data_IF_074541696440
#
_entry.id   IF_074541696440
#
_cell.length_a   1.000
_cell.length_b   1.000
_cell.length_c   1.000
_cell.angle_alpha   90.00
_cell.angle_beta   90.00
_cell.angle_gamma   90.00
#
_symmetry.space_group_name_H-M   'P 1'
#
loop_
_entity.id
_entity.type
_entity.pdbx_description
1 polymer ?
#
# COMPACT_ATOMS: atom_id res chain seq x y z
N UNK A 1 20.41 15.73 29.17
CA UNK A 1 20.47 15.61 27.89
C UNK A 1 18.43 15.49 27.44
N UNK A 2 18.51 15.69 26.37
CA UNK A 2 16.81 15.89 26.25
C UNK A 2 17.27 14.02 25.15
N UNK A 3 16.11 13.50 26.23
CA UNK A 3 15.79 12.05 25.64
C UNK A 3 15.32 12.44 23.76
N UNK A 4 15.77 11.27 23.29
CA UNK A 4 15.70 11.34 21.34
C UNK A 4 13.63 11.27 21.44
N UNK A 5 13.65 11.86 20.24
CA UNK A 5 11.70 11.85 20.17
C UNK A 5 11.84 10.85 18.70
N UNK A 6 10.64 9.83 18.78
CA UNK A 6 10.63 8.72 18.31
C UNK A 6 9.15 8.48 17.58
N UNK A 7 9.42 7.48 16.92
CA UNK A 7 8.11 7.02 16.50
C UNK A 7 8.50 5.66 16.19
N UNK A 8 6.93 5.08 16.04
CA UNK A 8 7.14 3.63 15.50
C UNK A 8 5.62 3.10 15.42
N UNK A 9 5.40 1.78 14.42
CA UNK A 9 4.24 1.28 14.33
C UNK A 9 4.25 -0.24 15.59
N UNK A 10 3.01 -0.53 16.00
CA UNK A 10 2.92 -0.92 17.12
C UNK A 10 2.85 -2.25 16.47
N UNK A 11 3.28 -4.17 16.46
CA UNK A 11 2.52 -4.96 16.32
C UNK A 11 1.45 -5.57 16.56
N UNK A 12 0.66 -6.11 15.99
CA UNK A 12 -1.02 -6.08 16.07
C UNK A 12 -1.15 -6.98 17.41
N UNK A 13 -0.04 -8.13 17.47
CA UNK A 13 -0.04 -8.94 18.58
C UNK A 13 0.42 -8.58 20.23
N UNK A 14 0.72 -7.19 20.29
CA UNK A 14 1.47 -6.40 21.13
C UNK A 14 -0.02 -5.19 21.74
N UNK A 15 0.00 -4.85 22.69
CA UNK A 15 -0.67 -3.92 23.55
C UNK A 15 -0.38 -2.78 22.92
N UNK A 16 -0.92 -2.34 22.76
CA UNK A 16 -1.63 -0.38 21.80
C UNK A 16 -0.85 0.62 22.83
N UNK A 17 -0.77 1.56 21.32
CA UNK A 17 -0.77 2.81 21.73
C UNK A 17 -1.32 3.99 22.67
N UNK A 18 -2.79 3.55 22.90
CA UNK A 18 -4.22 4.12 23.60
C UNK A 18 -3.63 4.03 25.04
N UNK A 19 -2.45 4.55 25.33
CA UNK A 19 -2.20 4.10 26.66
C UNK A 19 -0.98 5.71 27.00
N UNK A 20 -0.35 5.69 28.60
CA UNK A 20 0.54 6.47 28.78
C UNK A 20 1.94 6.31 28.51
N UNK A 21 1.79 4.80 28.09
CA UNK A 21 3.43 4.18 27.98
C UNK A 21 2.92 2.70 26.86
N UNK A 22 4.44 2.69 26.44
CA UNK A 22 3.90 1.50 25.27
C UNK A 22 5.35 0.68 25.43
N UNK A 23 5.81 -0.73 25.52
CA UNK A 23 6.97 -1.70 25.32
C UNK A 23 6.68 -1.63 24.21
N UNK A 24 7.89 -1.44 23.28
CA UNK A 24 8.48 -1.97 22.06
C UNK A 24 9.99 -2.64 21.90
N UNK A 25 10.40 -3.26 20.69
CA UNK A 25 11.29 -3.68 20.30
C UNK A 25 12.00 -2.51 19.79
N UNK A 26 13.62 -2.00 20.20
CA UNK A 26 14.42 -1.43 19.21
C UNK A 26 14.79 -1.12 17.81
N UNK A 27 14.01 -2.85 16.93
CA UNK A 27 14.10 -3.17 15.80
C UNK A 27 12.61 -2.05 15.16
N UNK A 28 11.92 -1.68 16.10
CA UNK A 28 10.46 -1.30 15.55
C UNK A 28 10.27 0.08 15.96
N UNK A 29 11.08 0.61 16.28
CA UNK A 29 11.35 2.21 16.50
C UNK A 29 12.49 3.05 15.88
N UNK A 30 12.22 4.17 15.11
CA UNK A 30 12.99 4.69 14.88
C UNK A 30 12.89 6.56 15.38
N UNK A 31 13.91 7.56 14.78
CA UNK A 31 13.67 8.86 15.20
C UNK A 31 13.04 9.54 14.44
N UNK A 32 11.58 10.39 15.01
CA UNK A 32 11.02 10.62 14.27
C UNK A 32 11.49 12.38 14.00
N UNK A 33 11.42 12.49 12.64
CA UNK A 33 11.42 13.16 12.01
C UNK A 33 11.27 14.85 12.84
N UNK A 34 12.23 15.60 12.67
CA UNK A 34 12.20 17.03 13.28
C UNK A 34 11.36 17.89 12.63
N UNK A 35 11.02 18.15 11.54
CA UNK A 35 10.15 18.77 10.94
C UNK A 35 8.64 18.79 11.06
N UNK A 36 8.18 17.37 11.54
CA UNK A 36 7.38 17.28 11.70
C UNK A 36 6.55 17.69 13.52
N UNK A 37 5.34 17.98 14.30
CA UNK A 37 5.03 17.98 15.11
C UNK A 37 4.84 16.16 15.52
N UNK A 38 4.42 16.00 17.02
CA UNK A 38 3.97 14.87 17.68
C UNK A 38 2.70 14.33 16.80
N UNK A 39 1.71 15.40 16.69
CA UNK A 39 0.26 14.69 16.03
C UNK A 39 0.93 13.92 14.16
N UNK A 40 1.54 14.78 13.70
CA UNK A 40 2.01 14.67 12.31
C UNK A 40 2.32 13.52 12.37
N UNK A 41 3.47 13.11 13.03
CA UNK A 41 4.58 12.23 13.13
C UNK A 41 3.62 10.68 13.40
N UNK A 42 3.14 10.85 14.09
CA UNK A 42 1.46 9.83 14.94
C UNK A 42 0.66 9.05 13.85
N UNK A 43 0.57 9.59 12.73
CA UNK A 43 -0.28 9.75 11.68
C UNK A 43 0.30 8.52 10.48
N UNK A 44 1.60 8.54 10.81
CA UNK A 44 2.59 7.71 9.22
C UNK A 44 3.11 6.75 9.95
N UNK A 45 3.26 5.97 10.82
CA UNK A 45 4.20 4.83 10.85
C UNK A 45 3.73 3.51 10.56
N UNK A 46 2.54 3.18 10.93
CA UNK A 46 1.39 2.22 10.55
C UNK A 46 0.71 2.20 9.08
N UNK A 47 0.68 3.30 8.57
CA UNK A 47 0.27 3.31 7.06
C UNK A 47 1.37 2.99 6.10
N UNK A 48 2.59 3.70 6.41
CA UNK A 48 3.63 4.11 5.83
C UNK A 48 4.58 2.69 5.92
N UNK A 49 4.34 1.90 7.01
CA UNK A 49 4.89 0.34 7.16
C UNK A 49 4.30 -0.32 6.10
N UNK A 50 3.17 -0.51 6.09
CA UNK A 50 1.68 -0.93 4.95
C UNK A 50 2.57 -0.99 3.80
N UNK A 51 2.26 0.14 3.55
CA UNK A 51 2.27 1.46 2.03
C UNK A 51 4.56 0.03 1.32
N UNK A 52 5.31 0.50 2.40
CA UNK A 52 6.67 0.30 2.60
C UNK A 52 6.64 -1.50 1.73
N UNK A 53 5.89 -2.27 3.01
CA UNK A 53 5.58 -3.70 2.46
C UNK A 53 5.50 -3.92 1.34
N UNK A 54 4.07 -3.23 1.12
CA UNK A 54 3.11 -3.43 0.05
C UNK A 54 4.08 -3.38 -1.73
N UNK A 55 4.92 -1.96 -1.61
CA UNK A 55 5.33 -1.69 -2.87
C UNK A 55 7.12 -1.83 -2.81
N UNK A 56 7.40 -1.93 -2.49
CA UNK A 56 8.58 -2.59 -1.52
C UNK A 56 9.46 -3.29 -1.38
N UNK A 57 8.41 -4.39 -0.28
CA UNK A 57 9.33 -5.75 0.13
C UNK A 57 8.14 -6.71 -1.03
N UNK A 58 7.59 -6.27 -1.38
CA UNK A 58 5.98 -7.38 -2.16
C UNK A 58 6.31 -6.54 -3.70
N UNK A 59 5.82 -5.68 -4.34
CA UNK A 59 5.71 -5.26 -4.91
C UNK A 59 7.60 -5.37 -5.83
N UNK A 60 8.55 -4.68 -5.35
CA UNK A 60 9.87 -4.96 -5.77
C UNK A 60 9.97 -3.24 -6.54
N UNK A 61 9.33 -1.87 -5.61
CA UNK A 61 9.64 -1.24 -6.24
C UNK A 61 10.54 -0.21 -5.35
N UNK A 62 11.34 0.67 -5.93
CA UNK A 62 12.87 1.73 -5.22
C UNK A 62 12.87 2.43 -5.96
N UNK A 63 13.27 3.56 -5.66
CA UNK A 63 13.54 4.79 -5.67
C UNK A 63 14.35 4.70 -7.52
N UNK A 64 14.98 3.82 -7.57
CA UNK A 64 16.58 3.54 -8.94
C UNK A 64 15.53 2.84 -9.90
N UNK A 65 14.23 2.02 -9.91
CA UNK A 65 13.08 1.50 -10.74
C UNK A 65 11.97 2.08 -10.95
N UNK A 66 11.56 3.10 -10.02
CA UNK A 66 10.41 3.76 -10.35
C UNK A 66 9.71 4.72 -11.14
N UNK A 67 11.05 5.36 -11.77
CA UNK A 67 11.03 6.47 -12.46
C UNK A 67 10.46 6.42 -13.78
N UNK A 68 9.73 5.31 -14.28
CA UNK A 68 9.37 4.90 -15.62
C UNK A 68 8.24 4.11 -15.74
N UNK A 69 7.65 3.71 -14.62
CA UNK A 69 7.11 2.39 -13.62
C UNK A 69 5.75 3.49 -14.20
N UNK A 70 4.07 2.47 -14.53
CA UNK A 70 2.97 2.81 -14.22
C UNK A 70 2.28 2.64 -13.41
N UNK A 71 1.74 3.22 -11.95
CA UNK A 71 1.58 2.47 -10.66
C UNK A 71 -0.26 2.70 -10.85
N UNK A 72 -1.07 1.94 -10.26
CA UNK A 72 -2.14 2.54 -10.43
C UNK A 72 -2.38 1.77 -8.64
N UNK A 73 -2.79 2.88 -7.73
CA UNK A 73 -3.49 3.24 -6.56
C UNK A 73 -4.83 3.00 -6.21
N UNK A 74 -5.71 1.73 -5.71
CA UNK A 74 -6.89 1.74 -5.67
C UNK A 74 -7.08 2.02 -4.26
N UNK A 75 -8.38 3.17 -3.90
CA UNK A 75 -8.74 3.51 -2.43
C UNK A 75 -7.98 4.44 -2.09
N UNK A 76 -7.37 5.32 -2.94
CA UNK A 76 -6.32 6.29 -2.40
C UNK A 76 -6.67 7.49 -1.92
N UNK A 77 -7.52 7.84 -1.26
CA UNK A 77 -7.48 8.91 -0.78
C UNK A 77 -7.90 8.44 0.62
N UNK A 78 -7.25 6.74 1.44
CA UNK A 78 -7.16 6.66 2.25
C UNK A 78 -5.65 6.74 3.17
N UNK A 79 -5.44 6.69 4.40
CA UNK A 79 -3.90 6.75 4.71
C UNK A 79 -2.48 6.26 4.06
N UNK A 80 -2.84 4.65 3.78
CA UNK A 80 -1.99 4.09 2.74
C UNK A 80 -2.13 4.55 1.42
N UNK A 81 -3.11 4.78 0.74
CA UNK A 81 -3.07 5.40 -0.51
C UNK A 81 -2.32 6.98 -0.32
N UNK A 82 -2.65 7.97 0.16
CA UNK A 82 -2.45 9.30 0.24
C UNK A 82 -0.69 9.01 0.50
N UNK A 83 0.02 8.44 1.14
CA UNK A 83 1.38 8.19 1.95
C UNK A 83 1.86 7.21 0.42
N UNK A 84 1.15 6.17 -0.30
CA UNK A 84 2.16 5.62 -1.73
C UNK A 84 1.52 6.73 -2.74
N UNK A 85 0.34 7.85 -3.02
CA UNK A 85 1.27 8.11 -4.14
C UNK A 85 2.07 9.19 -3.67
N UNK A 86 2.43 9.48 -2.63
CA UNK A 86 3.60 10.84 -2.30
C UNK A 86 4.82 10.08 -2.75
N UNK A 87 5.16 8.76 -1.55
CA UNK A 87 6.10 7.87 -2.19
C UNK A 87 6.62 7.56 -3.68
N UNK A 88 5.81 6.83 -4.20
CA UNK A 88 5.51 6.80 -5.86
C UNK A 88 6.43 8.06 -6.35
N UNK A 89 5.87 9.30 -6.06
CA UNK A 89 5.69 10.44 -6.68
C UNK A 89 7.53 10.70 -6.51
N UNK A 90 8.35 10.72 -5.40
CA UNK A 90 8.98 10.89 -4.93
C UNK A 90 10.56 10.08 -5.64
N UNK A 91 9.81 8.65 -5.93
CA UNK A 91 10.85 7.86 -6.67
C UNK A 91 10.80 8.24 -8.81
N UNK A 92 9.74 8.94 -8.96
CA UNK A 92 9.15 9.88 -10.27
C UNK A 92 8.50 8.83 -11.01
N UNK A 93 7.87 8.16 -9.89
CA UNK A 93 6.95 7.25 -10.74
C UNK A 93 5.49 7.89 -11.40
N UNK A 94 4.52 7.82 -12.55
CA UNK A 94 3.71 7.99 -12.83
C UNK A 94 2.15 7.00 -12.12
N UNK A 95 1.70 7.72 -11.38
CA UNK A 95 0.79 7.40 -10.38
C UNK A 95 -0.74 7.33 -10.93
N UNK A 96 -1.59 6.43 -11.12
CA UNK A 96 -3.00 6.82 -11.24
C UNK A 96 -3.79 6.09 -10.07
N UNK A 97 -4.25 7.45 -9.70
CA UNK A 97 -5.16 7.11 -8.55
C UNK A 97 -6.80 6.76 -8.66
N UNK A 98 -7.57 5.95 -7.64
CA UNK A 98 -8.91 6.03 -7.45
C UNK A 98 -9.29 5.95 -6.28
N UNK A 99 -10.63 6.86 -6.18
CA UNK A 99 -11.09 7.20 -5.25
C UNK A 99 -13.02 7.46 -5.37
N UNK A 100 -13.52 7.66 -4.31
CA UNK A 100 -14.66 8.87 -4.58
C UNK A 100 -14.34 9.90 -4.59
N UNK A 101 -15.67 10.83 -5.33
CA UNK A 101 -15.70 12.34 -5.52
C UNK A 101 -14.80 13.12 -3.98
N UNK A 102 -15.45 12.77 -3.36
CA UNK A 102 -14.72 13.81 -1.99
C UNK A 102 -13.21 13.72 -2.22
N UNK A 103 -12.68 12.59 -2.53
CA UNK A 103 -10.86 12.22 -2.27
C UNK A 103 -10.05 12.75 -3.51
N UNK A 104 -11.33 13.24 -4.54
CA UNK A 104 -10.29 13.79 -6.07
C UNK A 104 -9.67 14.76 -5.82
N UNK A 105 -9.74 16.06 -4.97
CA UNK A 105 -9.04 16.99 -4.84
C UNK A 105 -7.22 16.56 -4.28
N UNK A 106 -7.83 16.16 -2.97
CA UNK A 106 -6.48 15.28 -1.94
C UNK A 106 -5.75 14.76 -3.10
N UNK A 107 -5.92 13.83 -3.85
CA UNK A 107 -5.26 12.98 -4.19
C UNK A 107 -4.16 13.30 -5.46
N UNK A 108 -5.15 14.25 -6.16
CA UNK A 108 -4.36 15.12 -7.26
C UNK A 108 -3.12 16.29 -6.82
N UNK A 109 -3.68 17.07 -5.28
CA UNK A 109 -2.14 18.10 -4.64
C UNK A 109 -1.34 17.07 -3.98
N UNK A 110 -1.94 15.73 -4.15
CA UNK A 110 -0.59 14.73 -3.33
C UNK A 110 0.61 14.20 -4.72
N UNK A 111 -0.03 14.78 -5.62
CA UNK A 111 0.76 14.55 -6.95
C UNK A 111 0.03 13.58 -7.99
N UNK A 112 -1.04 12.78 -7.56
CA UNK A 112 -1.60 11.82 -8.81
C UNK A 112 -1.35 12.49 -10.11
N UNK A 113 -0.80 12.00 -11.01
CA UNK A 113 -1.14 12.17 -12.76
C UNK A 113 -2.20 12.17 -13.38
N UNK A 114 -2.72 10.41 -13.22
CA UNK A 114 -4.25 10.56 -13.74
C UNK A 114 -5.20 10.05 -12.61
N UNK A 115 -6.54 11.06 -12.25
CA UNK A 115 -7.51 10.24 -10.98
C UNK A 115 -8.74 9.64 -11.81
N UNK A 116 -9.34 8.91 -10.99
CA UNK A 116 -10.35 8.22 -11.70
C UNK A 116 -11.66 7.98 -10.59
N UNK A 117 -12.57 8.56 -10.73
CA UNK A 117 -13.89 8.86 -9.64
C UNK A 117 -14.75 7.38 -9.65
N UNK A 118 -14.39 6.74 -8.52
CA UNK A 118 -15.01 5.32 -8.14
C UNK A 118 -16.56 5.27 -8.11
N UNK A 119 -17.37 6.68 -7.84
CA UNK A 119 -18.53 6.53 -7.42
C UNK A 119 -19.28 6.74 -8.95
N UNK A 120 -18.99 6.50 -10.31
CA UNK A 120 -19.30 6.70 -11.52
C UNK A 120 -19.47 4.98 -11.47
N UNK A 121 -20.51 4.31 -12.92
CA UNK A 121 -20.50 2.80 -12.95
C UNK A 121 -19.42 2.43 -14.14
N UNK A 122 -18.90 3.83 -14.42
CA UNK A 122 -17.71 3.40 -15.69
C UNK A 122 -15.79 3.41 -15.24
N UNK A 123 -16.00 3.43 -13.85
CA UNK A 123 -14.69 3.26 -13.62
C UNK A 123 -13.21 2.08 -13.93
N UNK A 124 -14.07 1.17 -14.22
CA UNK A 124 -13.13 -0.54 -14.89
C UNK A 124 -13.07 0.15 -16.10
N UNK A 125 -14.03 1.11 -16.92
CA UNK A 125 -13.92 1.34 -18.29
C UNK A 125 -12.88 2.49 -18.76
N UNK A 126 -12.98 3.15 -17.80
CA UNK A 126 -11.96 4.17 -17.77
C UNK A 126 -10.30 3.75 -18.04
N UNK A 127 -10.33 2.68 -16.89
CA UNK A 127 -8.52 2.01 -16.49
C UNK A 127 -8.56 1.57 -17.99
N UNK A 128 -9.74 0.58 -18.44
CA UNK A 128 -9.20 -0.14 -19.99
C UNK A 128 -8.46 1.10 -20.88
N UNK A 129 -9.22 2.00 -20.79
CA UNK A 129 -8.82 2.62 -22.28
C UNK A 129 -7.41 3.72 -21.63
N UNK A 130 -6.63 3.47 -20.64
CA UNK A 130 -5.74 3.80 -20.05
C UNK A 130 -4.22 2.63 -20.28
N UNK A 131 -3.04 3.02 -20.53
CA UNK A 131 -2.16 2.20 -20.75
C UNK A 131 -1.85 1.25 -19.18
N UNK A 132 -1.47 0.09 -20.07
CA UNK A 132 -1.12 -1.25 -19.22
C UNK A 132 -0.46 -0.75 -17.95
N UNK A 133 -0.28 -1.21 -16.59
CA UNK A 133 0.16 -0.49 -15.24
C UNK A 133 0.91 -1.67 -15.37
N UNK A 134 2.33 -1.37 -14.71
CA UNK A 134 3.47 -2.08 -14.11
C UNK A 134 3.19 -2.92 -12.45
N UNK A 135 3.14 -2.23 -11.85
CA UNK A 135 2.11 -2.54 -10.54
C UNK A 135 0.67 -1.93 -10.39
N UNK A 136 -0.57 -2.58 -9.48
CA UNK A 136 -1.82 -2.35 -8.94
C UNK A 136 -1.33 -2.27 -7.56
N UNK A 137 -1.30 -1.51 -6.51
CA UNK A 137 -1.77 -1.55 -5.62
C UNK A 137 -3.44 -1.36 -5.04
N UNK A 138 -3.62 -2.34 -4.52
CA UNK A 138 -5.17 -2.17 -4.05
C UNK A 138 -5.59 -2.70 -2.49
N UNK A 139 -6.08 -1.47 -2.28
CA UNK A 139 -6.41 -1.34 -0.61
C UNK A 139 -8.00 -1.66 -1.02
N UNK A 140 -8.54 -2.09 -1.38
CA UNK A 140 -10.27 -2.12 -1.61
C UNK A 140 -10.61 -3.77 -1.67
N UNK A 141 -9.77 -4.07 -2.40
CA UNK A 141 -10.52 -5.59 -2.29
C UNK A 141 -11.40 -6.31 -3.15
N UNK A 142 -11.80 -7.21 -2.92
CA UNK A 142 -13.29 -7.55 -3.67
C UNK A 142 -13.53 -8.34 -5.10
N UNK A 143 -14.50 -7.28 -5.67
CA UNK A 143 -15.02 -7.95 -6.93
C UNK A 143 -13.23 -6.74 -7.93
N UNK A 144 -12.77 -6.01 -6.88
CA UNK A 144 -11.78 -4.84 -8.21
C UNK A 144 -10.69 -5.87 -8.63
N UNK A 145 -10.60 -7.25 -8.02
CA UNK A 145 -9.56 -8.15 -7.98
C UNK A 145 -9.47 -8.99 -9.42
N UNK A 146 -10.93 -9.02 -10.20
CA UNK A 146 -10.76 -9.93 -11.14
C UNK A 146 -11.40 -9.34 -12.65
N UNK A 147 -11.07 -7.95 -12.26
CA UNK A 147 -10.82 -7.28 -14.03
C UNK A 147 -9.82 -6.82 -13.80
N UNK A 148 -9.48 -6.15 -12.42
CA UNK A 148 -7.60 -5.30 -12.13
C UNK A 148 -6.91 -5.88 -12.91
N UNK A 149 -6.72 -7.48 -12.61
CA UNK A 149 -5.65 -7.33 -13.11
C UNK A 149 -5.10 -7.77 -14.79
N UNK A 150 -6.10 -7.41 -15.48
CA UNK A 150 -6.04 -7.51 -17.27
C UNK A 150 -5.87 -6.09 -17.26
N UNK A 151 -5.27 -5.07 -16.52
CA UNK A 151 -5.29 -3.88 -16.45
C UNK A 151 -3.33 -3.61 -16.59
N UNK A 152 -2.93 -5.03 -15.63
CA UNK A 152 -1.25 -4.98 -16.10
C UNK A 152 -0.42 -5.42 -17.02
N UNK A 153 0.39 -4.81 -17.62
CA UNK A 153 1.13 -5.19 -18.39
C UNK A 153 1.92 -6.85 -18.61
N UNK A 154 1.07 -7.48 -19.43
CA UNK A 154 1.80 -9.28 -19.64
C UNK A 154 3.22 -9.53 -19.74
N UNK A 155 3.45 -10.61 -18.75
CA UNK A 155 4.83 -10.48 -19.32
C UNK A 155 5.88 -9.79 -18.77
N UNK A 156 5.85 -8.59 -18.36
CA UNK A 156 6.62 -7.87 -18.10
C UNK A 156 7.05 -7.96 -16.23
N UNK A 157 6.72 -8.84 -15.73
CA UNK A 157 6.93 -8.93 -14.31
C UNK A 157 6.40 -8.37 -13.27
N UNK A 158 4.95 -7.95 -14.21
CA UNK A 158 4.13 -6.63 -13.48
C UNK A 158 3.62 -7.19 -12.40
N UNK A 159 3.17 -6.77 -10.83
CA UNK A 159 2.67 -6.92 -10.26
C UNK A 159 0.68 -6.65 -9.64
N UNK A 160 -0.13 -7.42 -9.17
CA UNK A 160 -1.23 -6.83 -8.39
C UNK A 160 -0.80 -7.34 -7.19
N UNK A 161 -0.62 -6.57 -6.21
CA UNK A 161 -0.39 -6.10 -4.93
C UNK A 161 -1.58 -6.14 -4.55
N UNK A 162 -2.54 -6.91 -3.43
CA UNK A 162 -3.37 -6.85 -2.32
C UNK A 162 -3.25 -6.68 -1.26
N UNK A 163 -3.80 -5.56 -0.51
CA UNK A 163 -3.87 -5.76 1.28
C UNK A 163 -4.92 -6.06 1.72
N UNK A 164 -5.93 -6.35 0.73
CA UNK A 164 -7.09 -7.24 1.53
C UNK A 164 -6.97 -8.50 1.44
N UNK A 165 -6.71 -8.94 2.37
CA UNK A 165 -6.61 -10.80 2.15
C UNK A 165 -8.13 -11.45 3.10
N UNK A 166 -8.48 -12.37 2.12
CA UNK A 166 -9.58 -12.59 2.78
C UNK A 166 -9.18 -13.62 3.99
N UNK A 167 -8.03 -13.93 3.99
CA UNK A 167 -7.62 -14.62 5.02
C UNK A 167 -8.28 -14.68 6.69
N UNK A 168 -8.00 -13.47 7.21
CA UNK A 168 -8.71 -13.29 8.31
C UNK A 168 -10.38 -13.56 8.69
N UNK A 169 -10.82 -12.89 7.56
CA UNK A 169 -12.72 -12.98 7.06
C UNK A 169 -12.39 -14.25 7.11
N UNK A 170 -12.19 -15.21 6.28
CA UNK A 170 -12.28 -16.41 6.28
C UNK A 170 -11.84 -17.38 7.52
N UNK A 171 -11.30 -16.99 8.26
CA UNK A 171 -10.61 -17.50 9.68
C UNK A 171 -11.58 -17.31 10.69
N UNK A 172 -12.33 -16.10 10.42
CA UNK A 172 -13.21 -15.74 11.43
C UNK A 172 -14.98 -16.18 11.32
N UNK A 173 -14.74 -16.57 10.06
CA UNK A 173 -16.49 -16.98 9.61
C UNK A 173 -16.47 -18.35 9.54
N UNK A 174 -15.28 -19.26 9.14
CA UNK A 174 -15.02 -20.68 9.08
C UNK A 174 -14.51 -21.48 9.83
N UNK A 175 -13.92 -20.22 10.55
CA UNK A 175 -12.62 -21.33 11.59
C UNK A 175 -11.40 -21.33 10.75
N UNK A 176 -10.38 -22.06 11.59
CA UNK A 176 -8.85 -22.01 11.14
C UNK A 176 -8.58 -22.95 10.22
N UNK A 177 -9.11 -24.24 10.43
CA UNK A 177 -8.63 -25.13 9.02
C UNK A 177 -8.98 -24.67 7.83
N UNK A 178 -10.72 -25.11 7.84
CA UNK A 178 -11.63 -24.26 7.15
C UNK A 178 -11.11 -22.95 6.12
N UNK A 179 -11.44 -22.16 6.73
CA UNK A 179 -10.72 -20.67 6.56
C UNK A 179 -9.16 -20.13 5.92
N UNK A 180 -8.36 -20.83 6.18
CA UNK A 180 -7.29 -21.10 6.13
C UNK A 180 -6.97 -22.21 4.33
N UNK A 181 -7.81 -23.23 4.24
CA UNK A 181 -8.12 -23.85 2.93
C UNK A 181 -8.42 -23.11 1.91
N UNK A 182 -9.83 -22.32 2.49
CA UNK A 182 -11.03 -21.14 1.60
C UNK A 182 -10.06 -20.17 0.85
N UNK A 183 -8.91 -19.89 1.59
CA UNK A 183 -7.89 -18.55 1.28
C UNK A 183 -6.86 -19.19 0.61
N UNK A 184 -6.29 -20.10 0.45
CA UNK A 184 -5.45 -21.20 0.01
C UNK A 184 -5.66 -21.35 -1.39
N UNK A 185 -7.27 -22.11 -1.74
CA UNK A 185 -7.90 -22.32 -3.07
C UNK A 185 -8.31 -20.84 -3.77
N UNK A 186 -8.41 -19.95 -2.77
CA UNK A 186 -8.47 -18.79 -3.77
C UNK A 186 -7.30 -17.81 -4.49
N UNK A 187 -6.17 -18.10 -3.68
CA UNK A 187 -4.83 -17.75 -3.76
C UNK A 187 -3.89 -18.49 -4.97
N UNK A 188 -4.88 -19.71 -4.57
CA UNK A 188 -4.09 -20.82 -5.71
C UNK A 188 -5.07 -20.12 -7.34
N UNK A 189 -6.46 -20.13 -7.17
CA UNK A 189 -6.84 -19.96 -8.50
C UNK A 189 -6.20 -18.59 -9.40
N UNK A 190 -5.74 -17.84 -8.43
CA UNK A 190 -5.86 -16.36 -8.68
C UNK A 190 -3.84 -16.49 -9.30
N UNK A 191 -3.39 -17.17 -8.56
CA UNK A 191 -1.94 -17.80 -8.80
C UNK A 191 -2.11 -18.57 -10.53
N UNK A 192 -2.51 -19.20 -10.97
CA UNK A 192 -3.10 -20.14 -12.12
C UNK A 192 -3.41 -18.81 -13.17
N UNK A 193 -4.40 -17.90 -13.27
CA UNK A 193 -4.81 -17.07 -13.76
C UNK A 193 -3.54 -16.11 -14.30
N UNK A 194 -2.98 -15.78 -13.10
CA UNK A 194 -1.33 -15.04 -12.56
C UNK A 194 -0.16 -15.72 -13.66
N UNK A 195 -0.63 -16.94 -13.64
CA UNK A 195 0.78 -17.61 -15.02
C UNK A 195 0.22 -17.60 -15.85
N UNK A 196 -1.15 -18.09 -16.71
CA UNK A 196 -1.67 -17.58 -17.85
C UNK A 196 -1.73 -16.24 -18.73
N UNK A 197 -1.68 -15.48 -17.79
CA UNK A 197 -1.86 -14.27 -18.46
C UNK A 197 -0.50 -13.15 -18.03
N UNK A 198 0.56 -13.82 -18.06
CA UNK A 198 2.15 -13.84 -17.52
C UNK A 198 2.01 -12.22 -16.70
N UNK A 199 1.45 -12.46 -15.45
CA UNK A 199 1.23 -11.13 -14.54
C UNK A 199 1.48 -11.49 -12.99
N UNK A 200 1.57 -11.29 -11.97
CA UNK A 200 1.61 -12.04 -10.64
C UNK A 200 0.96 -11.40 -9.75
N UNK A 201 0.07 -11.89 -8.78
CA UNK A 201 -1.12 -11.95 -7.99
C UNK A 201 -0.44 -11.67 -6.43
N UNK A 202 -0.40 -10.83 -5.56
CA UNK A 202 0.18 -11.27 -4.03
C UNK A 202 -0.54 -10.66 -3.19
N UNK A 203 -0.49 -11.25 -2.02
CA UNK A 203 -0.78 -10.40 -1.07
C UNK A 203 0.01 -9.82 -0.16
N UNK A 204 -0.38 -8.74 0.50
CA UNK A 204 0.86 -7.81 1.05
C UNK A 204 0.11 -7.74 2.54
N UNK A 205 1.20 -7.92 3.87
CA UNK A 205 0.65 -7.47 4.94
C UNK A 205 0.96 -6.44 5.55
N UNK A 206 0.72 -5.90 6.75
CA UNK A 206 1.19 -4.86 7.29
C UNK A 206 2.17 -5.73 7.90
N UNK A 207 4.19 -4.95 8.14
CA UNK A 207 5.28 -5.62 8.86
C UNK A 207 5.40 -4.28 9.78
N UNK A 208 5.69 -4.17 10.91
CA UNK A 208 6.41 -3.15 11.50
C UNK A 208 8.02 -3.20 10.95
N UNK A 209 8.32 -1.82 11.11
CA UNK A 209 9.84 -2.11 10.69
C UNK A 209 10.53 -0.49 10.77
N UNK A 210 11.13 -0.36 11.32
CA UNK A 210 12.29 0.59 12.18
C UNK A 210 12.70 0.95 11.14
N UNK A 211 13.50 0.07 10.17
CA UNK A 211 14.36 0.73 9.23
C UNK A 211 13.82 0.88 7.73
N UNK A 212 12.55 0.56 7.60
CA UNK A 212 11.89 1.51 7.04
C UNK A 212 11.04 2.81 7.25
N UNK A 213 10.81 2.71 8.65
CA UNK A 213 10.64 4.43 9.09
C UNK A 213 11.67 5.29 9.49
N UNK A 214 12.96 4.60 9.31
CA UNK A 214 14.47 5.31 9.29
C UNK A 214 14.51 6.51 7.58
N UNK A 215 14.26 5.07 6.89
CA UNK A 215 13.87 5.47 5.04
C UNK A 215 13.09 6.74 4.93
N UNK A 216 11.80 6.20 5.67
CA UNK A 216 11.18 7.16 5.20
C UNK A 216 11.06 8.62 6.10
N UNK A 217 11.33 8.54 7.66
CA UNK A 217 12.15 10.07 7.91
C UNK A 217 13.01 10.78 7.03
N UNK A 218 13.78 9.75 6.24
CA UNK A 218 14.63 10.96 5.57
C UNK A 218 13.98 11.36 4.34
N UNK A 219 13.14 10.73 3.94
CA UNK A 219 12.46 11.31 2.63
C UNK A 219 11.76 12.73 3.36
N UNK A 220 11.35 12.14 4.49
CA UNK A 220 9.93 13.61 4.88
C UNK A 220 11.20 14.92 5.36
N UNK A 221 12.46 14.43 6.11
CA UNK A 221 13.20 15.59 6.47
C UNK A 221 13.90 16.31 4.94
N UNK A 222 13.76 15.68 3.82
CA UNK A 222 14.17 16.64 2.68
C UNK A 222 13.74 17.04 1.69
N UNK A 223 12.03 17.36 2.53
CA UNK A 223 11.30 17.77 1.71
C UNK A 223 10.39 17.09 0.47
N UNK A 224 11.00 15.84 0.30
CA UNK A 224 9.90 15.01 -0.58
C UNK A 224 8.98 14.00 0.45
N UNK A 225 7.46 14.16 0.06
CA UNK A 225 6.75 13.82 0.74
C UNK A 225 6.63 12.46 1.35
#
# INVERSE_FOLDING_TARGET
MQDPLVWASIPPWQQGSFAECVLLNGSDVSLKPKALSHVEAASIPYVAATAWSALVTTGGLHSENCSKKRILVHGASGGIGTFSIQLLKAWGGHVTATCFKDGLGLVKELGADDVIDCSTTDAASQLRTRQKFDLILDNVGGETDSWAMDLLKPWAGSKFVTLVSPLLRNTDSLGLVDGVLQSGMTLHDKAIRSLVNGVFYRWAFYVPDGVALDRIGQLVSSGKP
#
